data_IF_287393769730
#
_entry.id   IF_287393769730
#
_cell.length_a   1.000
_cell.length_b   1.000
_cell.length_c   1.000
_cell.angle_alpha   90.00
_cell.angle_beta   90.00
_cell.angle_gamma   90.00
#
_symmetry.space_group_name_H-M   'P 1'
#
loop_
_entity.id
_entity.type
_entity.pdbx_description
1 polymer ?
#
# COMPACT_ATOMS: atom_id res chain seq x y z
N UNK A 1 -3.22 -36.71 13.58
CA UNK A 1 -3.49 -36.33 14.72
C UNK A 1 -2.24 -35.36 15.36
N UNK A 2 -0.94 -36.02 14.99
CA UNK A 2 0.47 -34.88 15.70
C UNK A 2 -0.20 -33.14 15.10
N UNK A 3 -0.26 -33.42 13.42
CA UNK A 3 -0.13 -31.75 13.37
C UNK A 3 -1.17 -31.02 13.90
N UNK A 4 -2.67 -31.65 13.63
CA UNK A 4 -3.86 -31.03 14.54
C UNK A 4 -3.52 -30.61 16.02
N UNK A 5 -2.69 -31.81 16.97
CA UNK A 5 -2.37 -31.53 18.29
C UNK A 5 -1.16 -30.23 18.06
N UNK A 6 -0.21 -30.19 17.34
CA UNK A 6 0.82 -28.64 17.05
C UNK A 6 0.05 -27.81 16.55
N UNK A 7 -1.18 -27.52 15.91
CA UNK A 7 -2.12 -26.32 15.45
C UNK A 7 -2.48 -25.70 16.75
N UNK A 8 -3.33 -26.64 17.55
CA UNK A 8 -3.93 -26.44 18.95
C UNK A 8 -2.73 -25.79 19.83
N UNK A 9 -2.10 -26.60 19.99
CA UNK A 9 -0.94 -25.83 20.74
C UNK A 9 -0.14 -24.38 20.45
N UNK A 10 -0.01 -24.90 19.78
CA UNK A 10 0.45 -22.99 18.62
C UNK A 10 -0.94 -22.05 18.91
N UNK A 11 -2.03 -22.15 18.34
CA UNK A 11 -3.14 -21.39 18.63
C UNK A 11 -3.32 -21.02 20.57
N UNK A 12 -3.39 -21.95 21.14
CA UNK A 12 -3.29 -21.52 22.23
C UNK A 12 -2.42 -20.80 23.16
N UNK A 13 -1.17 -21.06 22.58
CA UNK A 13 -0.04 -20.20 22.88
C UNK A 13 -0.20 -18.65 22.51
N UNK A 14 -0.22 -18.51 21.19
CA UNK A 14 -0.57 -17.43 20.65
C UNK A 14 -1.86 -16.39 21.55
N UNK A 15 -2.91 -17.13 21.99
CA UNK A 15 -4.04 -16.84 22.00
C UNK A 15 -3.31 -16.20 23.81
N UNK A 16 -2.76 -17.10 24.49
CA UNK A 16 -2.46 -16.37 25.61
C UNK A 16 -1.01 -15.47 25.90
N UNK A 17 -0.60 -15.37 24.79
CA UNK A 17 0.48 -14.12 24.28
C UNK A 17 0.63 -12.87 23.53
N UNK A 18 -0.80 -12.68 23.02
CA UNK A 18 -1.73 -12.03 22.42
C UNK A 18 -1.67 -10.32 23.67
N UNK A 19 -2.24 -10.91 24.61
CA UNK A 19 -2.22 -9.67 25.99
C UNK A 19 -1.05 -8.97 26.24
N UNK A 20 0.15 -9.70 26.69
CA UNK A 20 1.39 -9.30 27.10
C UNK A 20 2.02 -8.79 25.57
N UNK A 21 2.22 -9.10 24.90
CA UNK A 21 2.66 -8.48 23.56
C UNK A 21 2.05 -7.11 23.12
N UNK A 22 0.82 -6.96 22.78
CA UNK A 22 0.07 -5.85 22.48
C UNK A 22 0.09 -4.89 24.18
N UNK A 23 0.40 -5.22 25.24
CA UNK A 23 1.27 -4.63 26.35
C UNK A 23 2.63 -4.34 26.53
N UNK A 24 2.95 -4.69 25.72
CA UNK A 24 4.75 -4.22 25.44
C UNK A 24 4.72 -2.99 25.77
N UNK A 25 6.31 -2.37 25.87
CA UNK A 25 6.74 -1.05 25.91
C UNK A 25 7.61 -0.50 24.73
N UNK A 26 6.95 0.42 23.99
CA UNK A 26 5.41 1.03 23.84
C UNK A 26 4.58 -0.11 23.41
N UNK A 27 3.38 0.65 23.73
CA UNK A 27 2.34 -0.28 23.55
C UNK A 27 2.06 -0.64 22.12
N UNK A 28 1.42 -1.11 21.50
CA UNK A 28 1.36 -1.18 20.09
C UNK A 28 -0.15 -0.24 20.01
N UNK A 29 0.10 0.54 18.66
CA UNK A 29 -0.37 1.53 18.40
C UNK A 29 -1.95 0.80 17.98
N UNK A 30 -3.09 1.47 18.85
CA UNK A 30 -4.66 1.12 18.83
C UNK A 30 -5.19 1.66 17.40
N UNK A 31 -4.43 2.62 16.38
CA UNK A 31 -5.34 3.37 15.91
C UNK A 31 -3.86 3.74 15.00
N UNK A 32 -3.96 3.37 13.57
CA UNK A 32 -3.18 3.93 12.33
C UNK A 32 -4.08 4.06 11.43
N UNK A 33 -4.20 6.03 11.23
CA UNK A 33 -5.05 6.71 10.28
C UNK A 33 -4.79 5.92 8.79
N UNK A 34 -5.57 6.31 7.77
CA UNK A 34 -5.67 5.21 6.52
C UNK A 34 -5.80 3.68 6.86
N UNK A 35 -5.09 3.08 7.47
CA UNK A 35 -5.09 1.65 7.79
C UNK A 35 -6.21 0.97 8.29
N UNK A 36 -7.33 1.72 9.19
CA UNK A 36 -8.23 0.87 9.85
C UNK A 36 -9.56 2.08 9.33
N UNK A 37 -9.25 2.92 9.23
CA UNK A 37 -10.75 3.86 8.48
C UNK A 37 -10.75 3.48 6.93
N UNK A 38 -10.07 2.46 6.10
CA UNK A 38 -10.42 2.60 4.81
C UNK A 38 -10.11 3.65 4.57
N UNK A 39 -8.91 4.09 4.32
CA UNK A 39 -7.86 5.00 3.93
C UNK A 39 -6.93 4.74 3.13
N UNK A 40 -6.76 2.96 2.74
CA UNK A 40 -5.31 2.71 2.53
C UNK A 40 -5.88 2.59 0.75
N UNK A 41 -6.73 2.60 0.37
CA UNK A 41 -7.11 2.92 -0.85
C UNK A 41 -7.27 1.41 -1.81
N UNK A 42 -7.44 -0.25 -0.95
CA UNK A 42 -7.49 -1.18 -1.38
C UNK A 42 -8.83 -1.42 -2.13
N UNK A 43 -9.68 -0.81 -2.02
CA UNK A 43 -11.00 -0.75 -2.88
C UNK A 43 -10.69 -0.01 -4.14
N UNK A 44 -9.59 0.91 -4.12
CA UNK A 44 -9.54 1.62 -5.55
C UNK A 44 -8.86 0.39 -6.48
N UNK A 45 -7.68 -0.04 -5.78
CA UNK A 45 -7.08 -1.48 -6.35
C UNK A 45 -8.21 -2.75 -6.68
N UNK A 46 -9.27 -2.87 -6.30
CA UNK A 46 -10.02 -3.67 -6.07
C UNK A 46 -11.23 -3.84 -7.26
N UNK A 47 -11.41 -1.84 -7.91
CA UNK A 47 -11.92 -1.88 -8.57
C UNK A 47 -11.88 -1.64 -9.98
N UNK A 48 -9.76 -0.94 -9.98
CA UNK A 48 -9.21 -1.06 -11.28
C UNK A 48 -8.81 -2.60 -11.54
N UNK A 49 -8.66 -3.58 -10.98
CA UNK A 49 -8.42 -4.86 -10.73
C UNK A 49 -9.38 -5.98 -10.87
N UNK A 50 -11.08 -5.35 -10.65
CA UNK A 50 -11.55 -6.22 -10.56
C UNK A 50 -12.28 -6.04 -12.14
N UNK A 51 -12.98 -7.11 -12.46
CA UNK A 51 -14.16 -7.14 -13.46
C UNK A 51 -15.36 -5.77 -13.07
N UNK A 52 -15.38 -5.24 -11.87
CA UNK A 52 -16.49 -4.17 -11.59
C UNK A 52 -15.92 -2.83 -12.30
N UNK A 53 -14.85 -2.65 -12.97
CA UNK A 53 -14.96 -1.97 -13.76
C UNK A 53 -15.54 -1.71 -14.87
N UNK A 54 -15.61 -3.02 -15.02
CA UNK A 54 -16.79 -3.53 -16.24
C UNK A 54 -18.49 -3.07 -16.32
N UNK A 55 -18.50 -3.20 -15.09
CA UNK A 55 -20.05 -2.84 -14.46
C UNK A 55 -19.94 -1.54 -14.83
N UNK A 56 -21.06 -0.74 -15.64
CA UNK A 56 -21.27 0.50 -15.79
C UNK A 56 -22.23 1.24 -14.79
N UNK A 57 -21.98 1.51 -13.56
CA UNK A 57 -23.39 1.95 -12.22
C UNK A 57 -24.08 2.75 -13.21
N UNK A 58 -25.20 2.51 -12.92
CA UNK A 58 -26.26 3.35 -13.31
C UNK A 58 -26.47 4.74 -12.82
N UNK A 59 -25.74 5.65 -13.26
CA UNK A 59 -25.62 7.12 -12.75
C UNK A 59 -26.87 7.26 -12.02
N UNK A 60 -26.85 7.34 -10.28
CA UNK A 60 -27.97 8.53 -9.96
C UNK A 60 -27.36 8.88 -8.80
N UNK A 61 -26.81 10.17 -9.32
CA UNK A 61 -25.68 11.26 -8.58
C UNK A 61 -26.84 11.94 -7.77
N UNK A 62 -25.91 12.29 -6.76
CA UNK A 62 -25.74 13.52 -6.12
C UNK A 62 -24.17 13.92 -6.12
N UNK A 63 -23.61 14.75 -6.43
CA UNK A 63 -22.51 15.05 -6.62
C UNK A 63 -21.66 15.14 -5.86
N UNK A 64 -20.27 14.11 -5.69
CA UNK A 64 -19.10 14.81 -5.16
C UNK A 64 -17.78 14.56 -6.68
N UNK A 65 -17.32 15.31 -6.19
CA UNK A 65 -16.14 15.45 -7.24
C UNK A 65 -14.87 14.51 -6.94
N UNK A 66 -14.98 13.02 -7.52
CA UNK A 66 -14.18 12.04 -7.51
C UNK A 66 -13.02 12.67 -7.72
N UNK A 67 -12.04 13.04 -7.44
CA UNK A 67 -10.33 13.71 -7.59
C UNK A 67 -10.09 12.39 -8.50
N UNK A 68 -10.01 12.74 -9.56
CA UNK A 68 -9.55 12.03 -10.62
C UNK A 68 -7.81 12.19 -10.45
N UNK A 69 -7.11 11.18 -9.34
CA UNK A 69 -5.84 11.69 -9.56
C UNK A 69 -5.02 10.94 -10.53
N UNK A 70 -4.82 11.75 -11.88
CA UNK A 70 -4.23 12.20 -12.71
C UNK A 70 -2.90 12.41 -12.48
N UNK A 71 -2.16 10.91 -11.84
CA UNK A 71 -0.58 11.25 -11.72
C UNK A 71 -0.16 11.52 -13.19
N UNK A 72 0.70 12.67 -13.46
CA UNK A 72 1.35 13.33 -14.86
C UNK A 72 3.06 12.22 -14.50
N UNK A 73 3.18 11.41 -15.01
CA UNK A 73 4.08 10.36 -15.26
C UNK A 73 4.84 11.44 -15.97
N UNK A 74 6.11 12.33 -15.72
CA UNK A 74 7.37 13.03 -16.05
C UNK A 74 7.83 11.91 -16.71
N UNK A 75 8.01 11.88 -18.22
CA UNK A 75 9.26 11.41 -18.58
C UNK A 75 10.04 11.79 -18.07
N UNK A 76 11.21 11.02 -17.52
CA UNK A 76 12.53 11.16 -17.05
C UNK A 76 13.48 11.70 -17.90
N UNK A 77 13.43 12.67 -17.61
CA UNK A 77 14.48 13.71 -18.95
C UNK A 77 15.42 12.79 -19.02
N UNK A 78 16.25 12.26 -19.93
CA UNK A 78 17.20 11.49 -19.89
C UNK A 78 18.09 13.02 -19.66
N UNK A 79 19.14 12.60 -18.73
CA UNK A 79 19.96 13.71 -18.72
C UNK A 79 20.83 13.85 -20.25
N UNK A 80 21.17 15.15 -20.59
CA UNK A 80 21.78 15.29 -21.34
C UNK A 80 23.25 15.25 -21.51
N UNK A 81 23.44 13.63 -22.00
CA UNK A 81 24.66 13.73 -21.80
C UNK A 81 25.63 14.58 -22.18
N UNK A 82 26.46 15.18 -21.23
CA UNK A 82 27.83 15.81 -20.89
C UNK A 82 28.75 15.47 -22.25
N UNK A 83 29.12 16.53 -22.58
CA UNK A 83 30.77 16.25 -23.45
C UNK A 83 31.83 15.82 -22.91
N UNK A 84 31.98 14.82 -23.18
CA UNK A 84 33.72 14.53 -22.82
C UNK A 84 34.46 16.28 -22.94
N UNK A 85 35.02 16.10 -21.64
CA UNK A 85 36.28 17.19 -21.90
C UNK A 85 37.22 16.88 -22.64
N UNK A 86 37.12 17.62 -23.90
CA UNK A 86 38.42 17.57 -25.26
C UNK A 86 39.72 17.85 -24.08
N UNK A 87 40.59 17.00 -23.41
CA UNK A 87 42.34 17.93 -23.13
C UNK A 87 42.30 18.67 -24.58
N UNK A 88 43.22 19.86 -24.15
CA UNK A 88 43.85 20.66 -25.15
C UNK A 88 44.51 20.91 -23.71
N UNK A 89 45.84 20.21 -24.13
CA UNK A 89 47.63 20.51 -23.59
C UNK A 89 48.02 21.91 -23.75
N UNK A 90 48.66 22.24 -23.33
CA UNK A 90 49.71 23.61 -23.37
C UNK A 90 50.61 23.64 -24.29
N UNK A 91 50.49 23.76 -25.50
CA UNK A 91 51.95 24.52 -25.42
C UNK A 91 52.35 25.25 -27.09
#
# INVERSE_FOLDING_TARGET
MILHRLVIVGLVVALLALAPVAHASPPDQSWIAGLYDNGDFDDVVLLITGDLGAIQPSTVSPLRPVAAAVGLVTPMDSEPRRPSPQSSDLS
#
